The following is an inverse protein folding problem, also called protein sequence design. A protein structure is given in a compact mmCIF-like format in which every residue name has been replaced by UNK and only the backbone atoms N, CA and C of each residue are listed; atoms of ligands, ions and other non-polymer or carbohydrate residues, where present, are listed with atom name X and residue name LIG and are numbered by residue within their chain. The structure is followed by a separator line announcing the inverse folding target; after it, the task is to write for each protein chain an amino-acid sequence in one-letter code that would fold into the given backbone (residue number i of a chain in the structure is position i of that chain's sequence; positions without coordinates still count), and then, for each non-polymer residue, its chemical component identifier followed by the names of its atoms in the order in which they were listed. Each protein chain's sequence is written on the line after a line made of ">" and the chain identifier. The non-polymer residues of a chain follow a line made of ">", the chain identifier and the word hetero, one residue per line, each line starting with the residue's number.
data_IF_947327367342
#
_entry.id   IF_947327367342
#
_cell.length_a   1.000
_cell.length_b   1.000
_cell.length_c   1.000
_cell.angle_alpha   90.00
_cell.angle_beta   90.00
_cell.angle_gamma   90.00
#
_symmetry.space_group_name_H-M   'P 1'
#
loop_
_entity.id
_entity.type
_entity.pdbx_description
1 polymer ?
#
# COMPACT_ATOMS: atom_id res chain seq x y z
N UNK A 1 7.74 -6.84 -11.52
CA UNK A 1 6.29 -7.57 -11.23
C UNK A 1 6.18 -8.83 -11.45
N UNK A 2 6.75 -9.47 -11.97
CA UNK A 2 6.66 -10.93 -11.89
C UNK A 2 6.79 -11.79 -10.96
N UNK A 3 8.30 -11.65 -10.39
CA UNK A 3 8.73 -12.36 -9.49
C UNK A 3 7.67 -12.24 -8.21
N UNK A 4 7.08 -11.04 -7.47
CA UNK A 4 5.90 -11.06 -6.70
C UNK A 4 5.09 -11.95 -6.68
N UNK A 5 4.18 -11.81 -8.18
CA UNK A 5 3.41 -12.60 -8.49
C UNK A 5 3.30 -13.87 -8.20
N UNK A 6 4.29 -14.80 -8.86
CA UNK A 6 5.10 -15.91 -8.81
C UNK A 6 4.92 -16.70 -7.68
N UNK A 7 5.42 -15.31 -7.05
CA UNK A 7 6.02 -16.16 -5.45
C UNK A 7 4.99 -16.00 -4.26
N UNK A 8 3.93 -15.34 -4.71
CA UNK A 8 2.69 -15.36 -3.79
C UNK A 8 1.56 -16.56 -4.82
N UNK A 9 1.62 -16.40 -5.95
CA UNK A 9 0.95 -17.98 -6.52
C UNK A 9 1.21 -19.11 -5.90
N UNK A 10 2.73 -19.01 -5.96
CA UNK A 10 2.96 -20.40 -5.29
C UNK A 10 2.82 -20.70 -4.08
N UNK A 11 2.52 -19.51 -3.09
CA UNK A 11 2.39 -19.57 -1.98
C UNK A 11 0.99 -19.67 -1.22
N UNK A 12 0.15 -20.11 -2.56
CA UNK A 12 -1.38 -20.15 -2.33
C UNK A 12 -2.18 -18.67 -3.00
N UNK A 13 -1.83 -17.78 -2.39
CA UNK A 13 -2.68 -16.47 -2.37
C UNK A 13 -3.10 -16.15 -4.21
N UNK A 14 -3.81 -15.52 -4.55
CA UNK A 14 -3.94 -14.98 -5.69
C UNK A 14 -3.85 -13.38 -6.13
N UNK A 15 -2.34 -12.91 -6.43
CA UNK A 15 -2.09 -11.50 -6.72
C UNK A 15 -2.77 -10.92 -7.72
N UNK A 16 -2.81 -9.53 -7.36
CA UNK A 16 -3.13 -8.01 -8.56
C UNK A 16 -2.06 -7.25 -8.37
N UNK A 17 -1.90 -6.55 -9.54
CA UNK A 17 -1.20 -5.45 -9.66
C UNK A 17 -2.11 -4.43 -9.74
N UNK A 18 -2.28 -3.11 -9.41
CA UNK A 18 -3.12 -2.05 -9.60
C UNK A 18 -2.26 -0.90 -9.31
N UNK A 19 -2.17 -0.31 -10.66
CA UNK A 19 -2.02 1.43 -9.94
C UNK A 19 -2.70 2.80 -11.17
N UNK A 20 -4.22 2.63 -11.80
CA UNK A 20 -4.99 2.78 -12.18
C UNK A 20 -5.50 3.38 -10.77
N UNK A 21 -5.72 5.08 -10.49
CA UNK A 21 -6.42 5.32 -9.03
C UNK A 21 -7.97 4.99 -9.26
N UNK A 22 -8.53 5.03 -10.90
CA UNK A 22 -9.78 4.48 -10.65
C UNK A 22 -10.38 3.52 -10.35
N UNK A 23 -9.46 2.50 -10.92
CA UNK A 23 -10.03 1.12 -10.16
C UNK A 23 -9.90 0.69 -8.32
N UNK A 24 -8.79 1.79 -7.93
CA UNK A 24 -8.94 1.39 -6.24
C UNK A 24 -9.80 1.42 -5.81
N UNK A 25 -11.05 2.63 -6.10
CA UNK A 25 -12.36 2.52 -5.03
C UNK A 25 -12.78 1.13 -5.27
N UNK A 26 -12.99 0.74 -6.29
CA UNK A 26 -13.73 -0.42 -7.24
C UNK A 26 -13.45 -1.67 -6.54
N UNK A 27 -12.05 -2.05 -6.31
CA UNK A 27 -11.26 -3.22 -6.04
C UNK A 27 -10.47 -3.23 -5.26
N UNK A 28 -10.35 -2.20 -3.94
CA UNK A 28 -9.06 -2.19 -2.65
C UNK A 28 -10.28 -2.52 -1.78
N UNK A 29 -11.37 -2.09 -1.84
CA UNK A 29 -12.86 -3.39 -0.65
C UNK A 29 -12.68 -4.70 -0.95
N UNK A 30 -12.50 -5.37 -1.56
CA UNK A 30 -12.36 -6.82 -1.90
C UNK A 30 -11.43 -7.81 -1.57
N UNK A 31 -10.24 -6.85 -1.17
CA UNK A 31 -9.01 -7.48 -1.44
C UNK A 31 -8.80 -8.22 -0.23
N UNK A 32 -7.67 -9.25 0.79
CA UNK A 32 -7.57 -10.00 1.38
C UNK A 32 -6.35 -8.79 2.37
N UNK A 33 -5.60 -8.04 1.79
CA UNK A 33 -4.78 -6.86 1.88
C UNK A 33 -3.95 -6.69 0.71
N UNK A 34 -3.36 -5.45 1.60
CA UNK A 34 -3.23 -4.40 0.36
C UNK A 34 -1.43 -4.43 0.65
N UNK A 35 -0.26 -4.39 -0.61
CA UNK A 35 1.31 -4.16 -0.28
C UNK A 35 1.30 -2.75 -1.24
N UNK A 36 2.17 -1.71 -0.28
CA UNK A 36 2.40 -0.58 -1.02
C UNK A 36 3.97 -0.71 -1.21
N UNK A 37 4.42 -0.90 -2.45
CA UNK A 37 5.83 -0.78 -2.86
C UNK A 37 6.24 0.62 -3.34
N UNK A 38 6.98 1.62 -2.65
CA UNK A 38 7.73 2.67 -3.13
C UNK A 38 8.72 2.56 -3.93
N UNK A 39 9.33 1.43 -4.45
CA UNK A 39 10.72 1.45 -4.84
C UNK A 39 10.88 1.58 -6.49
N UNK A 40 9.59 1.89 -7.23
CA UNK A 40 9.78 2.75 -8.29
C UNK A 40 8.84 3.65 -8.87
N UNK A 41 8.78 4.36 -8.07
CA UNK A 41 7.56 5.14 -7.96
C UNK A 41 7.78 6.59 -8.64
N UNK A 42 6.46 6.86 -9.37
CA UNK A 42 5.88 8.03 -10.30
C UNK A 42 4.74 8.76 -9.36
N UNK A 43 5.10 10.42 -10.06
CA UNK A 43 3.80 10.74 -9.21
C UNK A 43 2.65 10.27 -9.31
N UNK A 44 1.85 9.93 -10.94
CA UNK A 44 0.90 8.86 -10.72
C UNK A 44 0.31 7.98 -9.91
N UNK A 45 1.58 7.38 -9.47
CA UNK A 45 1.57 6.09 -8.54
C UNK A 45 0.94 6.19 -7.53
N UNK A 46 1.83 7.34 -7.01
CA UNK A 46 1.47 8.09 -5.72
C UNK A 46 0.53 8.36 -5.01
N UNK A 47 -0.16 9.03 -5.93
CA UNK A 47 -1.75 9.50 -5.78
C UNK A 47 -2.84 8.38 -5.74
N UNK A 48 -2.83 7.50 -6.30
CA UNK A 48 -3.09 5.81 -6.40
C UNK A 48 -2.92 4.41 -4.80
N UNK A 49 -1.66 4.71 -4.94
CA UNK A 49 -0.96 4.57 -3.45
C UNK A 49 -1.73 4.92 -2.00
N UNK A 50 -1.71 5.98 -2.04
CA UNK A 50 -2.58 6.95 -1.12
C UNK A 50 -3.71 6.87 -1.06
N UNK A 51 -4.66 6.63 -2.49
CA UNK A 51 -6.01 6.04 -2.39
C UNK A 51 -6.15 4.99 -1.77
N UNK A 52 -5.61 3.99 -2.00
CA UNK A 52 -5.27 2.68 -1.90
C UNK A 52 -4.94 2.61 -0.38
N UNK A 53 -3.95 3.30 0.46
CA UNK A 53 -4.12 3.29 1.94
C UNK A 53 -5.31 3.57 2.46
N UNK A 54 -5.69 4.47 1.94
CA UNK A 54 -7.05 5.21 2.56
C UNK A 54 -8.33 4.48 2.56
N UNK A 55 -8.73 3.80 0.85
CA UNK A 55 -10.04 2.86 1.07
C UNK A 55 -9.87 1.78 1.95
N UNK A 56 -8.32 0.94 1.92
CA UNK A 56 -8.36 -0.34 2.92
C UNK A 56 -8.61 0.54 4.31
N UNK A 57 -7.92 1.30 4.52
CA UNK A 57 -8.45 2.01 6.19
C UNK A 57 -9.70 1.93 6.30
N UNK A 58 -10.16 2.47 5.53
CA UNK A 58 -11.77 2.14 5.52
C UNK A 58 -12.76 1.41 5.39
N UNK A 59 -12.38 0.64 4.23
CA UNK A 59 -12.74 -0.91 3.93
C UNK A 59 -12.10 -2.04 5.56
N UNK A 60 -11.22 -1.47 6.51
CA UNK A 60 -11.04 -2.29 7.47
C UNK A 60 -10.13 -3.41 6.75
N UNK A 61 -9.22 -3.49 5.78
CA UNK A 61 -8.41 -4.05 4.81
C UNK A 61 -6.84 -3.72 5.69
N UNK A 62 -6.49 -4.76 6.26
CA UNK A 62 -5.31 -4.88 6.57
C UNK A 62 -4.05 -4.57 5.86
N UNK A 63 -3.50 -3.90 5.49
CA UNK A 63 -2.47 -3.31 4.54
C UNK A 63 -0.40 -3.22 4.94
N UNK A 64 0.28 -3.04 4.18
CA UNK A 64 1.30 -3.06 4.59
C UNK A 64 2.44 -1.82 3.66
N UNK A 65 3.55 -1.40 4.21
CA UNK A 65 4.40 -0.49 3.22
C UNK A 65 5.68 -0.94 3.17
N UNK A 66 6.29 -0.84 2.28
CA UNK A 66 7.68 -1.69 1.85
C UNK A 66 8.41 -0.26 1.16
N UNK A 67 8.89 0.20 2.17
CA UNK A 67 9.98 1.55 2.18
C UNK A 67 10.94 1.79 1.10
N UNK A 68 11.23 1.06 0.32
CA UNK A 68 12.61 1.12 -0.43
C UNK A 68 13.13 1.92 -0.90
N UNK A 69 14.56 1.95 -0.12
CA UNK A 69 15.56 3.19 -0.90
C UNK A 69 14.74 4.47 -0.19
N UNK A 70 13.74 4.62 0.36
CA UNK A 70 13.56 5.58 1.36
C UNK A 70 14.32 6.48 1.73
N UNK A 71 15.31 6.00 2.42
CA UNK A 71 16.60 6.68 2.79
C UNK A 71 17.73 7.30 2.01
N UNK A 72 17.63 6.64 0.91
CA UNK A 72 18.23 6.79 -0.18
C UNK A 72 18.16 8.25 -1.47
N UNK A 73 16.97 8.98 -1.07
CA UNK A 73 15.96 10.00 -1.97
C UNK A 73 14.72 10.48 -0.82
N UNK A 74 15.34 11.86 -0.77
CA UNK A 74 14.47 12.38 0.11
C UNK A 74 12.68 12.53 -0.61
N UNK A 75 12.24 12.37 -2.58
CA UNK A 75 11.36 11.78 -3.02
C UNK A 75 10.87 10.71 -2.21
N UNK A 76 11.38 9.25 -2.00
CA UNK A 76 11.13 8.54 -1.82
C UNK A 76 10.37 8.36 -0.39
N UNK A 77 12.02 9.12 0.42
CA UNK A 77 11.67 9.57 2.26
C UNK A 77 9.93 9.85 2.86
N UNK A 78 9.87 10.88 1.12
CA UNK A 78 8.34 11.59 1.51
C UNK A 78 7.38 10.99 1.55
N UNK A 79 7.29 10.38 0.45
CA UNK A 79 6.23 9.32 -0.35
C UNK A 79 6.06 8.43 0.93
N UNK A 80 7.29 7.93 1.58
CA UNK A 80 6.71 6.94 2.70
C UNK A 80 6.50 7.36 4.12
N UNK A 81 7.12 9.02 4.28
CA UNK A 81 6.21 9.34 5.55
C UNK A 81 5.14 9.68 5.59
N UNK A 82 4.17 9.94 4.25
CA UNK A 82 2.71 10.15 4.18
C UNK A 82 2.06 8.85 3.98
N UNK A 83 2.34 8.05 3.13
CA UNK A 83 1.70 7.02 3.68
C UNK A 83 1.88 6.15 5.39
N UNK A 84 2.93 6.10 5.83
CA UNK A 84 3.50 5.79 7.04
C UNK A 84 2.08 6.30 8.28
N UNK A 85 2.03 7.54 8.10
CA UNK A 85 1.00 8.78 8.91
C UNK A 85 -0.41 8.01 9.09
N UNK A 86 -0.61 7.30 7.74
CA UNK A 86 -2.17 6.73 7.32
C UNK A 86 -1.96 5.73 8.22
N UNK A 87 -1.14 5.00 7.79
CA UNK A 87 -1.05 3.51 8.82
C UNK A 87 -0.72 3.34 10.18
N UNK A 88 -0.05 4.73 10.77
CA UNK A 88 0.39 4.72 12.11
C UNK A 88 -0.90 5.22 13.22
N UNK A 89 -2.02 6.05 12.25
CA UNK A 89 -2.92 6.83 12.49
C UNK A 89 -3.80 5.84 13.22
N UNK A 90 -4.40 4.46 11.85
CA UNK A 90 -4.88 3.31 12.15
C UNK A 90 -4.08 2.57 13.35
N UNK A 91 -3.23 1.85 12.96
CA UNK A 91 -2.69 1.25 14.19
C UNK A 91 -2.55 1.95 15.52
N UNK A 92 -2.20 2.64 15.98
CA UNK A 92 -2.53 3.02 16.90
C UNK A 92 -4.20 3.10 17.82
N UNK A 93 -5.29 3.81 17.06
CA UNK A 93 -6.46 3.77 17.15
C UNK A 93 -6.53 1.94 17.01
N UNK A 94 -6.23 1.13 16.60
CA UNK A 94 -7.23 -0.22 16.32
C UNK A 94 -6.16 -1.14 17.68
N UNK A 95 -4.86 -1.08 17.82
CA UNK A 95 -4.18 -1.39 18.71
C UNK A 95 -3.17 -0.91 19.73
N UNK A 96 -3.53 0.76 19.51
CA UNK A 96 -2.56 1.13 21.05
C UNK A 96 -3.86 1.90 21.97
N UNK A 97 -5.14 1.39 22.02
CA UNK A 97 -6.27 1.92 22.73
C UNK A 97 -5.79 1.20 24.26
N UNK A 98 -5.37 1.78 24.72
CA UNK A 98 -5.46 1.46 26.52
C UNK A 98 -6.86 2.59 27.01
#
# INVERSE_FOLDING_TARGET
>A
MDLMANTLLSAGPSPTMIYSIEQIQDFTPYIHALCINVGTLSPAWLLAMREAAQVANKAGKPWVLDPVAAAASEGLFRACAIEAQCYYRKWVRDYCSF
#
